data_IF_339661832861
#
_entry.id   IF_339661832861
#
_cell.length_a   1.000
_cell.length_b   1.000
_cell.length_c   1.000
_cell.angle_alpha   90.00
_cell.angle_beta   90.00
_cell.angle_gamma   90.00
#
_symmetry.space_group_name_H-M   'P 1'
#
loop_
_entity.id
_entity.type
_entity.pdbx_description
1 polymer ?
#
# COMPACT_ATOMS: atom_id res chain seq x y z
N UNK A 1 38.01 -18.08 16.60
CA UNK A 1 37.54 -16.24 16.46
C UNK A 1 37.14 -15.55 17.78
N UNK A 2 37.59 -14.74 18.29
CA UNK A 2 36.79 -13.33 19.25
C UNK A 2 35.56 -12.79 18.74
N UNK A 3 34.30 -12.95 19.23
CA UNK A 3 33.48 -12.33 18.73
C UNK A 3 33.97 -10.71 19.29
N UNK A 4 33.78 -10.06 18.02
CA UNK A 4 33.68 -8.79 17.87
C UNK A 4 32.22 -8.74 18.74
N UNK A 5 31.92 -8.40 19.56
CA UNK A 5 30.75 -7.78 20.39
C UNK A 5 30.44 -6.24 19.53
N UNK A 6 28.58 -6.05 18.89
CA UNK A 6 28.50 -4.39 18.22
C UNK A 6 28.47 -3.83 19.03
N UNK A 7 29.41 -2.82 19.09
CA UNK A 7 29.67 -1.52 19.81
C UNK A 7 28.52 -0.70 19.54
N UNK A 8 27.58 -0.59 20.80
CA UNK A 8 27.01 0.60 20.84
C UNK A 8 27.94 2.43 20.77
N UNK A 9 27.24 3.15 19.87
CA UNK A 9 27.36 4.49 19.49
C UNK A 9 27.20 4.98 21.04
N UNK A 10 28.14 5.82 21.58
CA UNK A 10 28.05 6.78 23.09
C UNK A 10 27.17 7.91 22.28
N UNK A 11 26.15 8.13 23.20
CA UNK A 11 24.94 8.83 23.44
C UNK A 11 25.82 10.16 22.93
N UNK A 12 26.64 10.97 23.67
CA UNK A 12 27.65 12.46 23.22
C UNK A 12 28.08 12.41 21.63
N UNK A 13 27.86 11.26 21.09
CA UNK A 13 28.12 11.38 19.57
C UNK A 13 27.05 11.44 19.06
N UNK A 14 26.05 10.73 19.30
CA UNK A 14 24.72 10.78 18.87
C UNK A 14 24.29 12.15 18.95
N UNK A 15 23.90 13.22 20.18
CA UNK A 15 24.15 14.21 20.45
C UNK A 15 24.67 15.48 19.74
N UNK A 16 26.10 15.40 19.41
CA UNK A 16 26.55 16.07 18.59
C UNK A 16 26.25 16.17 16.91
N UNK A 17 26.14 14.23 16.51
CA UNK A 17 25.73 14.34 15.04
C UNK A 17 24.17 14.89 14.82
N UNK A 18 23.08 15.19 15.97
CA UNK A 18 22.16 15.72 15.65
C UNK A 18 21.94 17.08 15.44
N UNK A 19 23.06 17.56 15.96
CA UNK A 19 23.19 19.75 15.91
C UNK A 19 23.54 19.64 14.26
N UNK A 20 23.96 18.65 13.47
CA UNK A 20 24.21 18.47 12.23
C UNK A 20 23.36 17.58 11.08
N UNK A 21 23.10 16.79 11.58
CA UNK A 21 22.63 15.44 10.70
C UNK A 21 21.34 15.03 11.27
N UNK A 22 20.36 14.88 11.74
CA UNK A 22 19.20 14.97 12.53
C UNK A 22 18.91 13.26 12.44
N UNK A 23 18.98 13.60 10.57
CA UNK A 23 18.54 12.11 10.44
C UNK A 23 19.58 10.53 10.70
N UNK A 24 20.74 10.70 10.00
CA UNK A 24 22.34 10.45 10.54
C UNK A 24 21.65 9.76 12.44
N UNK A 25 21.82 11.20 12.84
CA UNK A 25 21.91 10.54 14.68
C UNK A 25 20.34 10.20 15.08
N UNK A 26 19.14 10.00 14.35
CA UNK A 26 17.90 8.91 14.73
C UNK A 26 18.22 7.64 13.75
N UNK A 27 19.16 7.37 12.70
CA UNK A 27 19.70 6.55 12.35
C UNK A 27 20.10 5.57 13.55
N UNK A 28 21.47 6.54 14.20
CA UNK A 28 22.29 6.12 15.16
C UNK A 28 21.71 5.53 16.54
N UNK A 29 20.30 6.18 17.03
CA UNK A 29 19.60 5.95 17.93
C UNK A 29 19.14 4.73 17.65
N UNK A 30 18.17 4.18 16.17
CA UNK A 30 17.72 3.21 15.95
C UNK A 30 18.53 2.37 15.68
N UNK A 31 19.36 2.15 15.68
CA UNK A 31 20.49 0.96 15.59
C UNK A 31 21.22 0.68 16.92
N UNK A 32 21.08 1.62 17.63
CA UNK A 32 21.75 1.78 19.23
C UNK A 32 20.71 0.74 20.17
N UNK A 33 18.89 1.09 19.78
CA UNK A 33 18.11 0.37 20.23
C UNK A 33 18.22 -1.29 19.52
N UNK A 34 18.16 -1.41 18.61
CA UNK A 34 18.12 -2.61 18.00
C UNK A 34 19.16 -3.65 18.47
N UNK A 35 19.82 -2.82 18.84
CA UNK A 35 21.39 -3.72 19.53
C UNK A 35 20.88 -4.24 21.04
N UNK A 36 20.50 -3.56 21.73
CA UNK A 36 19.74 -3.57 23.54
C UNK A 36 19.11 -4.20 22.84
N UNK A 37 18.00 -4.19 22.14
CA UNK A 37 17.28 -5.54 21.83
C UNK A 37 17.53 -7.05 21.53
N UNK A 38 18.45 -7.22 20.38
CA UNK A 38 19.40 -7.97 20.27
C UNK A 38 19.96 -8.84 21.21
N UNK A 39 20.54 -7.84 22.28
CA UNK A 39 21.15 -8.48 23.55
C UNK A 39 20.05 -9.17 24.36
N UNK A 40 18.63 -8.53 24.43
CA UNK A 40 17.56 -8.74 25.45
C UNK A 40 16.80 -10.42 25.03
N UNK A 41 16.92 -10.09 23.59
CA UNK A 41 16.45 -11.63 22.75
C UNK A 41 17.22 -12.85 22.74
N UNK A 42 18.46 -12.72 23.27
CA UNK A 42 19.77 -13.89 23.50
C UNK A 42 19.72 -14.25 24.49
N UNK A 43 19.48 -13.56 25.71
CA UNK A 43 18.91 -14.32 26.64
C UNK A 43 17.43 -15.06 27.20
N UNK A 44 16.68 -14.97 26.11
CA UNK A 44 15.45 -15.97 26.45
C UNK A 44 14.64 -16.41 24.91
N UNK A 45 15.63 -17.15 24.69
CA UNK A 45 15.02 -18.01 23.58
C UNK A 45 13.69 -19.08 23.87
N UNK A 46 13.08 -19.25 23.75
CA UNK A 46 12.23 -20.65 22.89
C UNK A 46 10.86 -19.81 23.01
N UNK A 47 10.88 -20.45 21.04
CA UNK A 47 9.65 -19.73 19.91
C UNK A 47 10.12 -18.28 19.94
N UNK A 48 10.78 -17.93 18.43
CA UNK A 48 11.17 -17.20 18.20
C UNK A 48 9.47 -16.90 17.24
N UNK A 49 9.23 -15.55 18.05
CA UNK A 49 8.13 -14.82 17.03
C UNK A 49 8.94 -14.23 15.39
N UNK A 50 8.39 -14.17 14.01
CA UNK A 50 9.19 -13.51 13.14
C UNK A 50 9.41 -12.25 13.47
N UNK A 51 10.91 -11.98 13.03
CA UNK A 51 11.27 -10.38 13.50
C UNK A 51 10.44 -9.44 12.17
N UNK A 52 9.37 -8.88 12.78
CA UNK A 52 9.01 -7.67 11.49
C UNK A 52 9.97 -6.57 11.06
N UNK A 53 10.59 -5.86 10.16
CA UNK A 53 11.15 -4.88 10.08
C UNK A 53 10.23 -3.71 10.62
N UNK A 54 10.88 -2.65 10.45
CA UNK A 54 10.48 -0.99 11.07
C UNK A 54 9.66 -0.44 9.79
N UNK A 55 9.52 -0.79 8.67
CA UNK A 55 9.20 -0.31 7.41
C UNK A 55 7.89 -0.58 6.88
N UNK A 56 6.44 -1.60 7.72
CA UNK A 56 5.82 -2.19 7.32
C UNK A 56 5.89 -3.40 6.82
N UNK A 57 4.98 -3.84 6.04
CA UNK A 57 4.86 -4.51 4.94
C UNK A 57 4.04 -4.64 3.71
N UNK A 58 4.31 -4.64 2.78
CA UNK A 58 3.51 -4.56 1.11
C UNK A 58 2.98 -5.86 0.76
N UNK A 59 1.54 -5.81 0.59
CA UNK A 59 1.06 -7.01 -0.21
C UNK A 59 0.05 -6.42 -1.57
N UNK A 60 0.48 -7.86 -1.93
CA UNK A 60 -0.10 -8.12 -3.47
C UNK A 60 -1.12 -9.11 -3.77
N UNK A 61 -2.01 -8.79 -4.30
CA UNK A 61 -3.19 -9.92 -4.79
C UNK A 61 -3.68 -9.15 -5.96
N UNK A 62 -3.29 -10.13 -6.81
CA UNK A 62 -3.09 -10.57 -8.37
C UNK A 62 -3.18 -11.79 -9.01
N UNK A 63 -3.68 -11.73 -10.33
CA UNK A 63 -3.69 -12.44 -11.61
C UNK A 63 -2.55 -13.13 -12.47
N UNK A 64 -1.38 -12.53 -11.63
CA UNK A 64 -0.26 -12.14 -12.66
C UNK A 64 -0.15 -11.20 -13.63
N UNK A 65 -1.09 -10.01 -13.65
CA UNK A 65 -1.35 -8.86 -14.30
C UNK A 65 -1.27 -7.55 -13.50
N UNK A 66 -1.06 -6.23 -13.89
CA UNK A 66 -1.03 -5.04 -13.38
C UNK A 66 -2.24 -4.78 -13.50
N UNK A 67 -3.46 -5.33 -14.58
CA UNK A 67 -4.66 -5.10 -14.46
C UNK A 67 -5.86 -5.17 -13.63
N UNK A 68 -5.41 -6.45 -12.65
CA UNK A 68 -5.82 -7.60 -11.73
C UNK A 68 -5.30 -6.97 -10.47
N UNK A 69 -4.21 -6.38 -10.25
CA UNK A 69 -3.76 -6.45 -9.32
C UNK A 69 -4.20 -5.42 -7.88
N UNK A 70 -4.18 -5.58 -7.07
CA UNK A 70 -4.43 -4.99 -5.46
C UNK A 70 -3.55 -4.85 -4.45
N UNK A 71 -2.78 -3.44 -4.15
CA UNK A 71 -1.87 -3.54 -3.31
C UNK A 71 -2.42 -2.79 -1.93
N UNK A 72 -2.34 -3.35 -0.83
CA UNK A 72 -2.17 -2.88 0.75
C UNK A 72 -0.74 -3.16 0.89
N UNK A 73 -0.75 -1.90 1.91
CA UNK A 73 0.79 -1.23 2.13
C UNK A 73 0.02 -1.04 3.68
N UNK A 74 0.72 -1.47 5.07
CA UNK A 74 0.77 -0.97 5.72
C UNK A 74 2.33 -0.42 6.62
N UNK A 75 2.47 0.51 7.16
CA UNK A 75 3.95 0.69 8.23
C UNK A 75 3.10 0.71 9.59
N UNK A 76 4.01 -0.14 10.51
CA UNK A 76 4.70 0.08 11.39
C UNK A 76 4.56 1.31 12.54
N UNK A 77 5.92 2.03 11.57
CA UNK A 77 5.91 3.56 12.12
C UNK A 77 5.27 4.48 11.71
N UNK A 78 4.30 4.38 10.57
CA UNK A 78 3.69 5.45 10.19
C UNK A 78 1.92 5.22 10.71
N UNK A 79 1.58 4.40 10.83
CA UNK A 79 0.52 4.09 11.74
C UNK A 79 -0.65 3.98 10.54
N UNK A 80 -0.65 3.85 9.12
CA UNK A 80 -1.08 4.13 8.21
C UNK A 80 -1.75 2.95 7.45
N UNK A 81 -2.56 3.11 6.74
CA UNK A 81 -3.19 2.04 5.56
C UNK A 81 -2.91 2.63 4.17
N UNK A 82 -2.62 1.83 2.89
CA UNK A 82 -3.20 2.14 1.94
C UNK A 82 -2.90 1.32 1.13
N UNK A 83 -4.89 1.32 0.66
CA UNK A 83 -5.20 -0.18 -0.25
C UNK A 83 -4.83 1.07 -1.78
N UNK A 84 -4.25 0.69 -2.20
CA UNK A 84 -4.19 1.06 -4.11
C UNK A 84 -4.91 -0.30 -4.93
N UNK A 85 -5.61 0.25 -6.14
CA UNK A 85 -6.31 -0.50 -7.08
C UNK A 85 -6.30 0.63 -8.54
N UNK A 86 -6.41 0.07 -9.70
CA UNK A 86 -6.65 -0.15 -10.57
C UNK A 86 -7.70 0.94 -10.82
N UNK A 87 -7.51 1.82 -11.67
CA UNK A 87 -8.57 3.18 -12.02
C UNK A 87 -9.52 3.05 -12.89
N UNK A 88 -10.51 3.38 -12.34
CA UNK A 88 -12.07 3.19 -13.28
C UNK A 88 -11.99 3.59 -14.42
N UNK A 89 -10.90 4.37 -15.21
CA UNK A 89 -11.15 5.09 -16.39
C UNK A 89 -10.46 3.87 -17.78
N UNK A 90 -9.83 2.65 -17.25
CA UNK A 90 -9.88 1.35 -18.09
C UNK A 90 -10.48 0.13 -17.63
N UNK A 91 -11.10 0.44 -16.74
CA UNK A 91 -11.67 -1.24 -15.98
C UNK A 91 -12.85 -0.74 -15.79
N UNK A 92 -13.63 -1.54 -17.05
CA UNK A 92 -14.88 -2.59 -17.27
C UNK A 92 -14.63 -3.94 -17.27
N UNK A 93 -14.61 -4.46 -16.27
CA UNK A 93 -15.07 -6.19 -16.30
C UNK A 93 -16.02 -6.64 -17.12
N UNK A 94 -15.80 -6.46 -18.19
CA UNK A 94 -16.67 -7.59 -19.23
C UNK A 94 -16.57 -8.97 -18.07
N UNK A 95 -17.57 -9.42 -17.32
CA UNK A 95 -17.57 -10.76 -16.59
C UNK A 95 -17.85 -11.24 -17.69
N UNK A 96 -17.33 -12.78 -18.17
CA UNK A 96 -17.51 -13.75 -19.31
C UNK A 96 -17.27 -13.32 -20.86
N UNK A 97 -16.64 -12.73 -21.06
CA UNK A 97 -16.38 -12.40 -22.36
C UNK A 97 -14.90 -13.53 -22.69
N UNK A 98 -15.71 -14.64 -23.92
CA UNK A 98 -14.65 -15.68 -24.24
C UNK A 98 -13.35 -14.87 -25.10
N UNK A 99 -12.43 -15.46 -25.36
CA UNK A 99 -12.09 -14.79 -26.54
C UNK A 99 -11.81 -13.95 -27.34
N UNK A 100 -13.13 -15.26 -27.96
CA UNK A 100 -13.40 -14.98 -29.77
C UNK A 100 -14.59 -13.68 -29.24
N UNK A 101 -15.22 -13.69 -28.00
CA UNK A 101 -16.04 -12.18 -28.09
C UNK A 101 -15.29 -11.10 -28.07
N UNK A 102 -13.59 -10.89 -27.60
CA UNK A 102 -12.97 -10.21 -27.41
C UNK A 102 -12.69 -9.68 -29.18
N UNK A 103 -11.83 -10.69 -29.38
CA UNK A 103 -11.83 -10.23 -31.03
C UNK A 103 -12.55 -10.06 -32.17
N UNK A 104 -13.53 -10.83 -32.04
CA UNK A 104 -15.17 -9.99 -32.34
C UNK A 104 -15.36 -8.74 -32.13
N UNK A 105 -15.37 -8.29 -30.89
CA UNK A 105 -16.10 -7.14 -30.18
C UNK A 105 -14.76 -5.88 -31.11
N UNK A 106 -13.04 -6.24 -31.29
CA UNK A 106 -12.31 -5.22 -31.47
C UNK A 106 -12.60 -5.00 -32.55
N UNK A 107 -12.67 -6.40 -33.56
CA UNK A 107 -12.62 -6.22 -35.17
C UNK A 107 -14.00 -5.86 -35.71
N UNK A 108 -15.24 -5.86 -35.25
CA UNK A 108 -16.59 -4.90 -35.60
C UNK A 108 -16.01 -3.42 -35.42
N UNK A 109 -15.57 -3.20 -34.14
CA UNK A 109 -15.32 -1.77 -34.20
C UNK A 109 -14.12 -1.29 -35.67
N UNK A 110 -13.22 -1.83 -35.72
CA UNK A 110 -12.12 -1.59 -36.42
C UNK A 110 -12.99 -1.29 -38.43
N UNK A 111 -14.16 -2.65 -38.26
CA UNK A 111 -14.53 -2.26 -39.63
C UNK A 111 -15.44 -1.34 -39.86
N UNK A 112 -16.42 -0.80 -38.72
CA UNK A 112 -17.72 0.22 -38.72
C UNK A 112 -16.38 1.29 -38.60
N UNK A 113 -15.52 1.26 -38.72
CA UNK A 113 -14.38 2.72 -37.76
C UNK A 113 -13.25 2.68 -39.16
N UNK A 114 -13.52 1.85 -39.75
CA UNK A 114 -11.91 1.95 -40.60
C UNK A 114 -11.68 2.95 -41.15
N UNK A 115 -12.64 3.75 -41.43
CA UNK A 115 -11.89 5.01 -42.20
C UNK A 115 -11.13 6.19 -41.62
N UNK A 116 -11.32 6.06 -40.18
CA UNK A 116 -11.18 6.88 -38.85
C UNK A 116 -9.50 6.36 -38.40
N UNK A 117 -8.76 5.25 -38.99
CA UNK A 117 -7.68 4.38 -38.87
C UNK A 117 -6.46 5.14 -39.72
N UNK A 118 -5.47 6.14 -39.22
CA UNK A 118 -4.30 6.43 -40.00
C UNK A 118 -3.11 5.55 -39.23
N UNK A 119 -2.58 4.67 -40.53
CA UNK A 119 -3.03 4.70 -41.64
C UNK A 119 -3.82 3.06 -41.59
N UNK A 120 -4.57 3.34 -42.33
CA UNK A 120 -6.03 1.88 -42.60
C UNK A 120 -5.18 0.76 -41.84
N UNK A 121 -6.05 0.40 -40.78
CA UNK A 121 -5.82 -0.91 -40.17
C UNK A 121 -6.38 -1.83 -41.44
N UNK A 122 -5.56 -2.94 -41.74
CA UNK A 122 -6.42 -4.05 -43.37
C UNK A 122 -6.10 -4.90 -42.14
N UNK A 123 -5.85 -5.33 -41.52
CA UNK A 123 -5.42 -6.69 -40.33
C UNK A 123 -6.59 -7.13 -39.56
N UNK A 124 -7.06 -8.18 -39.43
CA UNK A 124 -7.89 -8.26 -38.06
C UNK A 124 -6.45 -8.26 -36.96
N UNK A 125 -7.50 -7.59 -35.77
CA UNK A 125 -7.06 -7.30 -34.57
C UNK A 125 -7.09 -9.31 -34.03
N UNK A 126 -5.78 -9.58 -33.94
CA UNK A 126 -5.29 -10.81 -32.94
C UNK A 126 -6.06 -10.51 -31.51
N UNK A 127 -5.97 -11.40 -30.39
CA UNK A 127 -6.16 -11.49 -29.10
C UNK A 127 -5.52 -10.06 -28.42
N UNK A 128 -4.43 -10.17 -28.52
CA UNK A 128 -3.91 -8.77 -28.27
C UNK A 128 -3.78 -7.54 -28.18
N UNK A 129 -3.88 -7.31 -29.36
CA UNK A 129 -4.57 -6.12 -30.09
C UNK A 129 -5.72 -5.96 -30.11
N UNK A 130 -6.48 -7.06 -29.87
CA UNK A 130 -8.25 -6.58 -29.50
C UNK A 130 -8.19 -5.82 -27.83
N UNK A 131 -7.17 -6.59 -27.11
CA UNK A 131 -7.12 -6.25 -25.65
C UNK A 131 -6.46 -5.15 -26.03
N UNK A 132 -5.47 -4.59 -26.21
CA UNK A 132 -4.92 -3.07 -25.93
C UNK A 132 -6.27 -2.11 -26.61
N UNK A 133 -6.60 -2.35 -28.02
CA UNK A 133 -7.72 -1.38 -28.61
C UNK A 133 -8.76 -1.25 -28.07
N UNK A 134 -9.57 -2.51 -26.97
CA UNK A 134 -10.47 -2.07 -26.04
C UNK A 134 -10.50 -1.22 -25.03
N UNK A 135 -9.06 -1.04 -24.74
CA UNK A 135 -8.21 -0.44 -23.36
C UNK A 135 -8.66 0.72 -23.57
N UNK A 136 -8.42 1.17 -24.91
CA UNK A 136 -8.21 2.30 -25.01
C UNK A 136 -9.25 3.08 -25.84
N UNK A 137 -10.61 2.52 -25.13
CA UNK A 137 -12.16 3.40 -25.70
C UNK A 137 -12.62 3.97 -24.34
N UNK A 138 -12.94 5.03 -24.83
CA UNK A 138 -14.24 5.25 -23.48
C UNK A 138 -15.05 4.57 -23.53
N UNK A 139 -15.75 5.15 -21.78
CA UNK A 139 -16.71 4.28 -21.02
C UNK A 139 -17.97 3.84 -22.17
N UNK A 140 -18.37 5.17 -22.46
CA UNK A 140 -19.44 5.42 -23.37
C UNK A 140 -19.26 4.28 -24.83
N UNK A 141 -18.13 4.51 -25.42
CA UNK A 141 -17.87 3.81 -26.87
C UNK A 141 -17.75 2.02 -26.34
N UNK A 142 -16.74 1.61 -25.08
CA UNK A 142 -16.99 0.61 -25.04
C UNK A 142 -17.93 -0.49 -24.72
N UNK A 143 -19.27 0.54 -24.17
CA UNK A 143 -20.69 0.18 -23.63
C UNK A 143 -21.29 -0.28 -24.73
N UNK A 144 -21.43 1.03 -25.98
CA UNK A 144 -22.28 0.86 -26.92
C UNK A 144 -21.75 -0.35 -27.79
N UNK A 145 -20.35 -0.70 -27.53
CA UNK A 145 -20.11 -1.41 -28.80
C UNK A 145 -19.95 -3.01 -28.15
N UNK A 146 -20.26 -3.37 -26.97
CA UNK A 146 -20.76 -4.21 -26.55
C UNK A 146 -21.61 -4.78 -26.64
N UNK A 147 -22.68 -3.67 -26.35
CA UNK A 147 -24.31 -3.88 -26.56
C UNK A 147 -24.58 -4.56 -28.20
N UNK A 148 -23.77 -3.97 -28.88
CA UNK A 148 -24.15 -4.34 -30.33
C UNK A 148 -23.34 -5.63 -31.27
N UNK A 149 -22.60 -6.41 -30.16
CA UNK A 149 -21.68 -7.42 -30.77
C UNK A 149 -21.37 -8.60 -29.68
N UNK A 150 -21.96 -8.47 -28.69
CA UNK A 150 -22.33 -9.46 -27.82
C UNK A 150 -23.68 -8.99 -26.91
N UNK A 151 -24.64 -10.20 -26.36
CA UNK A 151 -25.62 -10.27 -26.20
C UNK A 151 -25.98 -9.71 -24.20
N UNK A 152 -25.36 -8.72 -23.98
CA UNK A 152 -24.74 -8.33 -22.25
C UNK A 152 -26.20 -7.04 -22.31
N UNK A 153 -26.67 -7.01 -20.90
CA UNK A 153 -27.23 -6.36 -20.26
C UNK A 153 -26.65 -5.35 -19.51
N UNK A 154 -27.13 -4.01 -19.94
CA UNK A 154 -26.17 -2.61 -19.29
C UNK A 154 -25.67 -3.39 -17.59
N UNK A 155 -26.38 -3.98 -16.70
CA UNK A 155 -26.14 -4.89 -15.27
C UNK A 155 -24.99 -5.60 -16.10
N UNK A 156 -24.46 -5.83 -16.60
CA UNK A 156 -23.47 -7.02 -17.29
C UNK A 156 -21.84 -6.28 -17.19
N UNK A 157 -21.90 -4.60 -17.62
CA UNK A 157 -20.60 -3.76 -17.11
C UNK A 157 -20.69 -3.45 -15.54
N UNK A 158 -19.86 -3.96 -15.17
CA UNK A 158 -19.78 -3.04 -13.63
C UNK A 158 -18.22 -2.23 -13.48
N UNK A 159 -18.63 -1.06 -13.29
CA UNK A 159 -17.41 -0.27 -13.23
C UNK A 159 -16.66 -1.17 -12.09
N UNK A 160 -14.83 -0.74 -12.26
CA UNK A 160 -14.23 -1.43 -10.96
C UNK A 160 -14.00 -0.15 -9.80
N UNK A 161 -15.09 0.29 -9.40
CA UNK A 161 -14.91 1.30 -8.21
C UNK A 161 -15.23 0.52 -6.73
N UNK A 162 -15.24 0.85 -5.83
CA UNK A 162 -15.00 0.07 -4.47
C UNK A 162 -15.74 0.81 -3.63
N UNK A 163 -17.10 0.77 -3.45
CA UNK A 163 -18.58 1.34 -3.05
C UNK A 163 -17.93 1.70 -1.80
N UNK A 164 -18.76 2.76 -1.64
CA UNK A 164 -18.65 3.60 -0.34
C UNK A 164 -19.26 2.78 0.68
N UNK A 165 -20.25 1.90 0.17
CA UNK A 165 -21.09 0.97 1.40
C UNK A 165 -19.99 -0.64 1.38
N UNK A 166 -19.29 -0.50 0.27
CA UNK A 166 -18.50 -2.04 0.94
C UNK A 166 -17.62 -1.37 1.70
N UNK A 167 -16.23 0.05 1.85
CA UNK A 167 -15.69 0.25 2.52
C UNK A 167 -16.44 0.49 3.91
N UNK A 168 -17.74 1.43 4.15
CA UNK A 168 -17.95 1.43 5.49
C UNK A 168 -18.63 0.25 6.06
N UNK A 169 -19.12 -0.61 5.39
CA UNK A 169 -19.52 -1.93 6.16
C UNK A 169 -18.19 -3.09 6.57
N UNK A 170 -17.02 -2.92 5.29
CA UNK A 170 -15.61 -4.13 5.76
C UNK A 170 -15.09 -3.28 6.98
N UNK A 171 -14.84 -2.05 6.94
CA UNK A 171 -13.95 -1.12 8.17
C UNK A 171 -14.66 -0.84 9.05
N UNK A 172 -16.39 -1.03 9.13
CA UNK A 172 -17.32 -0.53 10.08
C UNK A 172 -16.95 1.05 10.53
N UNK A 173 -16.92 1.51 9.59
CA UNK A 173 -16.44 3.42 9.28
C UNK A 173 -18.07 3.80 8.83
N UNK A 174 -18.22 4.87 9.39
CA UNK A 174 -19.38 5.91 8.31
C UNK A 174 -19.02 7.35 7.60
N UNK A 175 -19.73 7.84 6.67
CA UNK A 175 -19.12 9.36 6.42
C UNK A 175 -19.31 9.90 7.04
N UNK A 176 -18.65 10.59 6.84
CA UNK A 176 -17.59 11.75 7.93
C UNK A 176 -18.96 12.86 7.51
N UNK A 177 -19.17 13.77 8.52
CA UNK A 177 -19.38 15.33 8.64
C UNK A 177 -18.30 16.01 9.08
N UNK A 178 -18.70 17.34 8.47
CA UNK A 178 -17.67 18.41 9.09
C UNK A 178 -17.44 18.70 10.41
N UNK A 179 -16.61 18.36 10.77
CA UNK A 179 -16.55 18.61 12.45
C UNK A 179 -15.25 19.59 12.73
N UNK A 180 -15.49 20.24 13.98
CA UNK A 180 -14.84 21.45 14.40
C UNK A 180 -12.98 21.21 14.38
N UNK A 181 -12.46 22.08 13.17
CA UNK A 181 -11.41 22.29 12.89
C UNK A 181 -10.86 23.67 13.90
N UNK A 182 -9.65 23.02 14.28
CA UNK A 182 -8.73 24.99 14.87
C UNK A 182 -7.83 24.80 14.47
N UNK A 183 -7.57 25.70 13.36
CA UNK A 183 -5.95 26.01 13.19
C UNK A 183 -5.13 26.27 14.05
N UNK A 184 -3.71 25.80 13.91
CA UNK A 184 -3.02 26.15 15.35
C UNK A 184 -1.53 26.43 14.49
N UNK A 185 -0.56 27.67 14.94
CA UNK A 185 0.53 28.01 14.62
C UNK A 185 1.35 28.49 15.87
N UNK A 186 2.57 27.99 16.07
CA UNK A 186 3.25 28.06 16.96
C UNK A 186 4.08 29.73 16.22
N UNK A 187 3.49 30.94 17.14
CA UNK A 187 3.70 31.77 17.35
C UNK A 187 5.29 32.54 18.14
N UNK A 188 5.91 32.71 17.10
CA UNK A 188 7.18 32.83 18.20
C UNK A 188 7.74 33.86 19.00
N UNK A 189 8.24 33.53 20.18
CA UNK A 189 8.94 34.63 21.40
C UNK A 189 7.90 34.44 22.50
N UNK A 190 8.07 34.57 23.83
CA UNK A 190 7.83 34.18 25.21
C UNK A 190 7.21 35.56 25.48
N UNK A 191 7.51 37.07 24.45
CA UNK A 191 7.36 38.52 24.59
C UNK A 191 6.15 38.69 23.32
N UNK A 192 5.22 37.74 23.01
CA UNK A 192 4.57 37.71 21.50
C UNK A 192 2.99 38.47 21.63
N UNK A 193 2.83 39.77 21.49
CA UNK A 193 1.55 40.38 22.05
C UNK A 193 0.78 40.69 20.61
N UNK A 194 0.83 40.56 19.63
CA UNK A 194 0.11 41.33 18.65
C UNK A 194 -0.24 39.94 17.02
N UNK A 195 -1.32 40.58 16.42
CA UNK A 195 -1.84 40.34 15.06
C UNK A 195 -3.05 39.00 15.51
N UNK A 196 -2.41 37.86 16.16
CA UNK A 196 -4.05 36.56 16.48
C UNK A 196 -4.76 36.70 17.45
N UNK A 197 -4.42 37.97 18.17
CA UNK A 197 -5.44 38.35 18.99
C UNK A 197 -6.68 38.38 19.09
N UNK A 198 -7.58 37.43 18.55
CA UNK A 198 -9.28 38.17 18.29
C UNK A 198 -9.72 36.90 19.51
N UNK A 199 -10.72 38.00 20.08
CA UNK A 199 -11.07 37.96 21.79
C UNK A 199 -11.36 36.94 22.05
N UNK A 200 -11.85 35.59 21.04
CA UNK A 200 -12.25 34.46 21.36
C UNK A 200 -11.22 33.24 21.46
N UNK A 201 -10.03 33.50 20.81
CA UNK A 201 -8.74 32.32 20.29
C UNK A 201 -7.98 32.54 21.51
N UNK A 202 -7.67 31.56 22.34
CA UNK A 202 -6.99 31.28 23.37
C UNK A 202 -5.55 31.11 22.82
N UNK A 203 -4.71 31.67 23.71
CA UNK A 203 -3.31 31.51 23.57
C UNK A 203 -2.62 30.50 25.03
N UNK A 204 -2.32 29.69 23.97
CA UNK A 204 -1.63 28.47 25.12
C UNK A 204 -0.12 28.17 24.79
N UNK A 205 0.49 28.22 26.63
CA UNK A 205 1.71 27.27 26.00
C UNK A 205 1.67 25.57 25.52
N UNK A 206 2.40 25.39 24.68
CA UNK A 206 2.68 23.92 24.38
C UNK A 206 3.71 23.47 25.30
N UNK A 207 4.20 22.22 25.19
CA UNK A 207 4.86 21.34 26.65
C UNK A 207 6.25 22.05 26.51
N UNK A 208 7.07 22.87 25.11
CA UNK A 208 8.18 23.13 25.07
C UNK A 208 8.19 24.53 25.77
N UNK A 209 7.24 25.35 26.35
CA UNK A 209 7.00 26.55 26.39
C UNK A 209 6.78 27.57 25.35
N UNK A 210 6.37 27.06 24.26
CA UNK A 210 5.87 27.46 22.96
C UNK A 210 4.45 28.26 22.74
N UNK A 211 4.27 29.54 22.51
CA UNK A 211 2.83 30.21 22.24
C UNK A 211 2.01 29.68 20.95
N UNK A 212 1.08 28.57 21.28
CA UNK A 212 0.12 28.18 20.55
C UNK A 212 -0.90 30.02 19.95
N UNK A 213 -0.89 30.06 18.94
CA UNK A 213 -2.10 30.83 18.61
C UNK A 213 -3.40 29.94 17.40
N UNK A 214 -4.13 29.97 18.38
CA UNK A 214 -5.40 29.22 17.22
C UNK A 214 -5.98 30.22 16.38
N UNK A 215 -6.35 29.74 15.47
CA UNK A 215 -6.76 31.33 14.26
C UNK A 215 -7.89 31.35 13.42
N UNK A 216 -8.51 29.59 13.45
CA UNK A 216 -9.82 29.33 12.56
C UNK A 216 -10.08 28.56 13.32
N UNK A 217 -11.51 28.76 13.59
CA UNK A 217 -12.58 27.93 14.30
C UNK A 217 -13.67 26.87 13.68
N UNK A 218 -13.57 26.83 12.18
CA UNK A 218 -14.09 26.57 11.16
C UNK A 218 -14.71 25.08 11.38
N UNK A 219 -15.50 24.69 10.63
CA UNK A 219 -16.22 23.32 10.11
C UNK A 219 -15.08 22.71 8.70
N UNK A 220 -14.12 21.14 9.30
CA UNK A 220 -13.75 20.78 8.24
C UNK A 220 -14.24 19.62 7.90
N UNK A 221 -14.72 18.88 6.84
CA UNK A 221 -14.28 17.76 6.45
C UNK A 221 -12.91 17.24 6.35
N UNK A 222 -12.38 16.29 6.79
CA UNK A 222 -10.66 16.21 6.38
C UNK A 222 -10.48 14.94 5.38
N UNK A 223 -12.00 13.87 5.53
CA UNK A 223 -11.69 12.78 4.52
C UNK A 223 -13.22 12.30 4.26
N UNK A 224 -13.32 11.44 3.63
CA UNK A 224 -14.68 10.92 3.14
C UNK A 224 -15.71 10.11 4.56
N UNK A 225 -14.70 9.31 5.51
CA UNK A 225 -14.91 8.55 6.00
C UNK A 225 -14.20 8.67 7.62
N UNK A 226 -14.79 8.46 8.67
CA UNK A 226 -14.37 8.45 9.88
C UNK A 226 -14.90 7.35 10.64
N UNK A 227 -13.84 6.96 11.78
CA UNK A 227 -14.42 5.69 13.09
C UNK A 227 -15.44 6.58 14.03
N UNK A 228 -15.30 5.76 15.36
CA UNK A 228 -16.22 6.33 16.00
C UNK A 228 -15.14 7.41 16.63
N UNK A 229 -15.51 8.05 17.42
CA UNK A 229 -14.39 9.15 18.30
C UNK A 229 -13.63 8.20 19.52
N UNK A 230 -12.32 8.34 19.10
CA UNK A 230 -11.74 7.69 20.81
C UNK A 230 -11.86 8.15 21.72
N UNK A 231 -11.63 7.85 22.82
CA UNK A 231 -11.68 7.70 24.35
C UNK A 231 -10.91 9.15 24.32
N UNK A 232 -11.50 10.00 25.20
CA UNK A 232 -10.77 11.13 25.84
C UNK A 232 -10.32 12.20 24.86
N UNK A 233 -11.08 12.28 23.86
CA UNK A 233 -11.38 12.82 22.64
C UNK A 233 -10.15 13.52 22.07
N UNK A 234 -9.36 11.93 21.68
CA UNK A 234 -8.13 11.61 20.82
C UNK A 234 -8.66 11.75 19.62
N UNK A 235 -9.15 12.50 19.13
CA UNK A 235 -9.69 12.52 17.45
C UNK A 235 -10.47 11.13 17.11
N UNK A 236 -10.37 11.05 15.72
CA UNK A 236 -11.26 9.71 15.31
C UNK A 236 -10.06 9.33 14.06
N UNK A 237 -10.63 8.22 13.90
CA UNK A 237 -9.44 7.39 12.39
C UNK A 237 -10.38 7.81 11.67
N UNK A 238 -9.56 8.65 10.18
CA UNK A 238 -10.02 9.27 9.61
C UNK A 238 -9.90 8.49 7.73
N UNK A 239 -10.85 8.15 7.12
CA UNK A 239 -10.39 7.51 6.08
C UNK A 239 -10.45 8.15 4.83
N UNK A 240 -10.07 8.04 4.26
CA UNK A 240 -10.34 8.83 2.83
C UNK A 240 -10.54 7.47 1.57
N UNK A 241 -11.32 7.91 0.52
CA UNK A 241 -11.12 7.07 -0.72
C UNK A 241 -10.89 8.38 -2.09
N UNK A 242 -10.13 8.64 -2.62
CA UNK A 242 -9.37 9.52 -3.64
C UNK A 242 -8.74 9.07 -4.46
N UNK A 243 -9.10 9.78 -6.19
CA UNK A 243 -8.22 9.13 -7.03
C UNK A 243 -6.92 10.04 -6.56
N UNK A 244 -5.88 10.79 -6.03
CA UNK A 244 -4.84 11.63 -5.55
C UNK A 244 -4.96 11.35 -4.19
N UNK A 245 -3.86 10.66 -4.13
CA UNK A 245 -2.70 10.49 -2.85
C UNK A 245 -1.40 11.20 -2.98
N UNK A 246 -1.31 12.38 -1.73
CA UNK A 246 -0.24 12.96 -2.27
C UNK A 246 1.01 11.97 -2.13
N UNK A 247 1.13 10.91 -2.02
CA UNK A 247 1.94 9.86 -1.58
C UNK A 247 1.82 8.79 -2.51
N UNK A 248 2.57 7.90 -3.21
CA UNK A 248 2.44 7.17 -3.80
C UNK A 248 3.25 5.88 -3.62
N UNK A 249 2.98 4.62 -3.39
CA UNK A 249 3.01 2.75 -2.94
C UNK A 249 3.56 2.28 -4.59
N UNK A 250 4.85 1.60 -4.44
CA UNK A 250 5.35 0.94 -4.79
C UNK A 250 4.79 -1.04 -4.24
N UNK A 251 4.26 -1.41 -4.85
CA UNK A 251 3.93 -3.11 -4.77
C UNK A 251 4.47 -4.16 -5.46
N UNK A 252 5.33 -5.05 -5.12
CA UNK A 252 5.65 -6.22 -6.04
C UNK A 252 4.74 -6.95 -6.13
N UNK A 253 5.47 -7.84 -7.51
CA UNK A 253 4.50 -8.76 -7.80
C UNK A 253 5.05 -9.62 -8.69
N UNK A 254 5.23 -10.81 -8.69
CA UNK A 254 5.80 -11.39 -9.44
C UNK A 254 4.84 -12.24 -10.68
N UNK A 255 4.80 -11.53 -12.25
CA UNK A 255 4.51 -11.82 -13.49
C UNK A 255 4.11 -13.35 -14.09
N UNK A 256 3.82 -13.57 -15.25
CA UNK A 256 3.14 -14.76 -15.44
C UNK A 256 4.61 -15.44 -15.88
N UNK A 257 5.25 -14.55 -16.68
CA UNK A 257 6.89 -15.03 -17.08
C UNK A 257 7.89 -15.62 -15.67
N UNK A 258 7.63 -14.95 -14.76
CA UNK A 258 8.27 -15.36 -13.47
C UNK A 258 9.68 -14.17 -13.02
N UNK A 259 8.85 -12.76 -13.40
CA UNK A 259 9.52 -11.31 -13.48
C UNK A 259 9.42 -10.99 -12.29
N UNK A 260 9.97 -10.22 -11.79
CA UNK A 260 9.68 -9.23 -10.26
C UNK A 260 9.53 -8.17 -11.04
N UNK A 261 8.11 -7.38 -10.74
CA UNK A 261 7.19 -6.47 -11.33
C UNK A 261 7.45 -5.59 -10.11
N UNK A 262 7.20 -4.56 -9.98
CA UNK A 262 6.46 -3.38 -9.54
C UNK A 262 5.12 -2.80 -9.87
N UNK A 263 4.13 -2.45 -9.19
CA UNK A 263 3.00 -1.74 -9.76
C UNK A 263 2.84 -0.20 -8.62
N UNK A 264 2.70 0.68 -9.20
CA UNK A 264 3.12 1.74 -8.65
C UNK A 264 1.40 2.46 -8.35
N UNK A 265 0.87 3.07 -7.21
CA UNK A 265 -0.09 3.61 -7.08
C UNK A 265 -0.18 4.77 -5.86
N UNK A 266 -0.79 5.80 -6.48
CA UNK A 266 -0.14 7.12 -5.54
C UNK A 266 -0.62 8.57 -7.20
N UNK A 267 -0.52 9.28 -6.34
CA UNK A 267 -0.84 10.43 -6.85
C UNK A 267 -2.48 10.68 -7.62
N UNK A 268 -1.83 11.26 -8.88
CA UNK A 268 -3.36 11.40 -10.09
C UNK A 268 -3.77 9.76 -10.84
N UNK A 269 -2.49 8.77 -10.46
CA UNK A 269 -2.28 7.80 -11.33
C UNK A 269 -3.29 6.51 -11.16
N UNK A 270 -3.79 6.33 -9.95
CA UNK A 270 -4.69 5.62 -9.22
C UNK A 270 -5.88 5.92 -8.24
N UNK A 271 -6.62 4.81 -8.10
CA UNK A 271 -7.85 4.74 -6.61
C UNK A 271 -6.41 4.53 -5.59
N UNK A 272 -6.93 5.03 -4.79
CA UNK A 272 -6.70 4.74 -3.04
C UNK A 272 -7.54 4.85 -1.96
N UNK A 273 -7.18 4.18 -1.32
CA UNK A 273 -8.38 4.22 0.29
C UNK A 273 -7.29 3.87 1.41
N UNK A 274 -7.00 5.04 2.09
CA UNK A 274 -6.49 4.99 2.98
C UNK A 274 -6.28 6.12 4.49
N UNK A 275 -5.53 5.60 5.33
CA UNK A 275 -6.07 6.33 6.64
C UNK A 275 -5.76 8.11 6.88
N UNK A 276 -6.20 8.94 7.28
CA UNK A 276 -5.22 10.05 7.34
C UNK A 276 -4.13 10.28 8.04
N UNK A 277 -2.94 11.20 7.38
CA UNK A 277 -1.70 10.90 7.78
C UNK A 277 -1.30 11.55 9.38
N UNK A 278 -1.84 12.74 9.39
CA UNK A 278 -1.83 13.81 10.09
C UNK A 278 -2.93 13.55 11.31
N UNK A 279 -2.39 13.85 12.98
CA UNK A 279 -2.92 14.55 13.77
C UNK A 279 -3.27 15.89 13.83
N UNK A 280 -4.66 16.27 14.07
CA UNK A 280 -5.17 17.05 13.66
C UNK A 280 -6.55 17.39 15.17
N UNK A 281 -6.34 16.68 15.61
CA UNK A 281 -7.34 16.40 17.09
C UNK A 281 -6.40 17.18 18.20
N UNK A 282 -7.31 18.31 19.24
CA UNK A 282 -6.48 18.93 20.22
C UNK A 282 -8.02 19.00 21.08
N UNK A 283 -7.99 19.71 22.18
CA UNK A 283 -8.89 19.99 23.21
C UNK A 283 -10.25 20.48 22.61
N UNK A 284 -10.11 21.65 21.51
CA UNK A 284 -10.95 22.39 20.91
C UNK A 284 -11.45 21.45 19.32
N UNK A 285 -10.64 20.37 18.69
CA UNK A 285 -11.10 19.68 18.04
C UNK A 285 -11.15 18.31 18.26
N UNK A 286 -11.93 17.93 19.02
CA UNK A 286 -12.08 16.53 19.95
C UNK A 286 -12.21 15.44 18.78
N UNK A 287 -12.60 15.99 17.56
CA UNK A 287 -13.19 14.61 16.68
C UNK A 287 -12.23 14.83 15.38
N UNK A 288 -11.19 15.36 15.52
CA UNK A 288 -10.13 15.73 14.50
C UNK A 288 -9.51 14.52 14.41
N UNK A 289 -8.75 14.05 12.98
CA UNK A 289 -7.86 13.48 12.24
C UNK A 289 -7.23 12.69 13.97
N UNK A 290 -7.33 11.76 13.99
CA UNK A 290 -5.70 10.88 15.23
C UNK A 290 -5.14 9.59 14.14
N UNK A 291 -3.89 10.29 14.01
CA UNK A 291 -2.97 9.30 13.47
C UNK A 291 -2.03 8.21 15.25
N UNK A 292 -2.94 8.23 15.73
CA UNK A 292 -2.75 7.12 17.07
C UNK A 292 -2.84 5.44 16.29
N UNK A 293 -1.37 4.69 16.63
CA UNK A 293 -0.98 3.43 15.72
C UNK A 293 -1.74 2.98 16.79
N UNK A 294 -2.04 2.57 18.00
CA UNK A 294 -3.28 1.80 18.57
C UNK A 294 -4.45 1.64 17.90
N UNK A 295 -4.56 2.91 18.05
CA UNK A 295 -6.38 3.20 17.44
C UNK A 295 -6.15 2.75 15.85
N UNK A 296 -5.54 3.24 15.19
CA UNK A 296 -5.19 2.83 13.32
C UNK A 296 -4.89 0.69 13.83
N UNK A 297 -4.08 0.35 13.89
CA UNK A 297 -3.88 -0.32 14.02
C UNK A 297 -5.28 -1.57 14.17
N UNK A 298 -6.03 -1.44 14.82
CA UNK A 298 -7.64 -1.94 15.17
C UNK A 298 -8.10 -2.16 13.55
N UNK A 299 -7.90 -1.65 12.79
CA UNK A 299 -8.44 -1.67 10.72
C UNK A 299 -7.91 -2.71 10.71
N UNK A 300 -6.36 -3.31 10.41
CA UNK A 300 -5.40 -4.09 10.24
C UNK A 300 -6.49 -5.12 9.18
N UNK A 301 -6.89 -6.09 10.09
CA UNK A 301 -7.66 -7.42 9.69
C UNK A 301 -8.91 -6.66 8.83
N UNK A 302 -9.19 -5.37 8.96
CA UNK A 302 -10.11 -4.82 8.28
C UNK A 302 -9.94 -4.16 6.83
N UNK A 303 -9.03 -4.11 6.67
CA UNK A 303 -7.90 -3.62 5.46
C UNK A 303 -7.82 -4.45 4.73
N UNK A 304 -7.32 -5.42 5.19
CA UNK A 304 -6.76 -6.67 4.93
C UNK A 304 -7.89 -7.39 4.01
N UNK A 305 -9.36 -7.90 4.85
CA UNK A 305 -10.25 -8.23 4.56
C UNK A 305 -11.61 -7.38 3.22
N UNK A 306 -10.94 -5.80 3.13
CA UNK A 306 -11.23 -4.97 2.05
C UNK A 306 -10.15 -5.27 1.03
N UNK A 307 -9.55 -5.45 1.34
CA UNK A 307 -8.02 -5.79 0.00
C UNK A 307 -8.95 -7.07 -0.44
N UNK A 308 -8.59 -7.97 -0.19
CA UNK A 308 -9.50 -9.25 -0.85
C UNK A 308 -10.71 -9.51 -0.95
N UNK A 309 -11.60 -8.70 -0.94
CA UNK A 309 -13.01 -8.13 -1.21
C UNK A 309 -12.79 -7.16 -2.41
N UNK A 310 -11.61 -6.47 -2.40
CA UNK A 310 -11.58 -5.88 -3.48
C UNK A 310 -10.90 -6.62 -4.90
N UNK A 311 -10.49 -7.20 -4.36
CA UNK A 311 -9.19 -8.50 -5.21
C UNK A 311 -9.94 -9.14 -6.17
N UNK A 312 -11.36 -9.54 -5.20
CA UNK A 312 -12.31 -10.64 -6.16
C UNK A 312 -13.52 -9.48 -6.65
N UNK A 313 -13.16 -8.31 -6.77
CA UNK A 313 -14.20 -7.88 -7.45
C UNK A 313 -13.15 -7.27 -8.81
N UNK A 314 -12.01 -7.10 -8.98
CA UNK A 314 -11.28 -6.35 -9.45
C UNK A 314 -10.20 -7.58 -10.77
N UNK A 315 -10.51 -8.68 -10.50
CA UNK A 315 -9.56 -9.54 -11.05
C UNK A 315 -9.78 -11.25 -10.49
N UNK A 316 -9.48 -11.97 -10.93
CA UNK A 316 -9.37 -13.33 -10.27
C UNK A 316 -8.28 -13.74 -9.29
N UNK A 317 -7.90 -13.53 -8.46
CA UNK A 317 -6.63 -13.69 -7.70
C UNK A 317 -6.50 -14.71 -7.87
N UNK A 318 -5.29 -15.46 -8.84
CA UNK A 318 -4.36 -16.15 -8.45
C UNK A 318 -2.96 -16.25 -7.82
N UNK A 319 -2.68 -15.02 -7.16
CA UNK A 319 -1.17 -15.01 -6.70
C UNK A 319 -1.48 -14.07 -5.64
N UNK A 320 -1.31 -14.30 -4.61
CA UNK A 320 -0.64 -13.31 -3.47
C UNK A 320 0.88 -13.06 -3.47
N UNK A 321 1.46 -11.84 -3.38
CA UNK A 321 2.76 -11.75 -2.97
C UNK A 321 2.86 -10.85 -1.27
N UNK A 322 4.17 -11.21 -1.37
CA UNK A 322 3.85 -10.74 0.07
C UNK A 322 6.15 -10.21 -0.08
N UNK A 323 5.67 -8.48 0.33
CA UNK A 323 7.34 -8.23 0.64
C UNK A 323 7.45 -8.07 2.34
N UNK A 324 8.43 -9.06 2.76
CA UNK A 324 8.11 -8.85 4.58
C UNK A 324 9.13 -7.68 4.85
N UNK A 325 9.97 -7.62 3.98
CA UNK A 325 11.30 -6.51 4.15
C UNK A 325 12.72 -7.88 4.42
N UNK A 326 13.03 -7.97 5.58
CA UNK A 326 14.47 -8.22 5.57
C UNK A 326 14.35 -9.74 6.53
N UNK A 327 14.22 -10.67 6.00
CA UNK A 327 14.36 -11.87 6.42
C UNK A 327 15.01 -12.96 6.50
N UNK A 328 15.28 -12.93 5.15
CA UNK A 328 16.41 -13.65 4.34
C UNK A 328 17.49 -13.15 3.93
N UNK A 329 18.83 -13.45 3.55
CA UNK A 329 19.60 -13.60 3.05
C UNK A 329 19.67 -15.43 2.15
N UNK A 330 20.60 -14.96 1.12
CA UNK A 330 20.52 -16.39 -0.43
C UNK A 330 20.72 -17.43 0.47
N UNK A 331 21.78 -17.40 1.78
CA UNK A 331 22.28 -18.83 2.04
C UNK A 331 21.05 -19.28 3.09
N UNK A 332 19.96 -18.72 3.28
CA UNK A 332 18.92 -19.16 3.76
C UNK A 332 17.84 -19.93 3.19
N UNK A 333 18.17 -19.65 1.86
CA UNK A 333 17.42 -20.12 0.75
C UNK A 333 16.87 -21.81 0.93
N UNK A 334 18.20 -22.15 0.77
CA UNK A 334 18.57 -23.91 1.01
C UNK A 334 18.19 -24.51 2.21
N UNK A 335 18.80 -23.92 3.43
CA UNK A 335 18.06 -24.04 4.30
C UNK A 335 16.23 -24.27 4.87
N UNK A 336 15.51 -23.33 4.78
CA UNK A 336 14.65 -22.85 4.36
C UNK A 336 13.63 -24.23 3.67
N UNK A 337 14.26 -24.92 2.92
CA UNK A 337 13.99 -26.35 1.78
C UNK A 337 13.36 -25.50 0.59
N UNK A 338 13.82 -24.57 0.19
CA UNK A 338 14.05 -24.28 -1.05
C UNK A 338 14.48 -24.60 -2.22
N UNK A 339 14.39 -24.63 -3.30
CA UNK A 339 15.25 -25.44 -4.54
C UNK A 339 14.95 -24.28 -5.66
N UNK A 340 15.64 -25.03 -6.87
CA UNK A 340 16.31 -23.83 -8.18
C UNK A 340 16.33 -22.55 -8.03
N UNK A 341 17.65 -22.33 -6.81
CA UNK A 341 18.20 -21.33 -6.74
C UNK A 341 18.57 -20.97 -7.86
N UNK A 342 18.19 -19.63 -8.35
CA UNK A 342 18.60 -18.92 -9.32
C UNK A 342 19.12 -17.55 -9.14
N UNK A 343 20.51 -16.86 -9.40
CA UNK A 343 20.66 -15.15 -9.50
C UNK A 343 20.10 -15.10 -11.00
N UNK A 344 19.11 -14.37 -11.27
CA UNK A 344 18.24 -13.45 -11.96
C UNK A 344 18.91 -12.37 -12.50
N UNK A 345 19.90 -11.66 -11.59
CA UNK A 345 20.35 -10.74 -11.57
C UNK A 345 21.70 -10.71 -10.62
N UNK A 346 22.73 -10.33 -11.12
CA UNK A 346 24.24 -10.31 -9.93
C UNK A 346 24.68 -11.79 -9.98
N UNK A 347 25.79 -12.05 -9.03
CA UNK A 347 26.39 -13.64 -9.18
C UNK A 347 26.71 -13.58 -7.88
N UNK A 348 26.93 -14.50 -7.63
CA UNK A 348 27.16 -15.51 -5.75
C UNK A 348 28.84 -14.32 -5.37
N UNK A 349 28.48 -13.98 -4.29
CA UNK A 349 29.74 -13.42 -3.30
C UNK A 349 30.32 -12.10 -4.14
N UNK A 350 29.55 -11.33 -4.88
CA UNK A 350 29.90 -10.00 -4.99
C UNK A 350 28.59 -8.94 -5.39
N UNK A 351 28.61 -8.08 -4.19
CA UNK A 351 27.44 -6.99 -4.07
C UNK A 351 27.84 -6.35 -4.84
N UNK A 352 27.08 -5.65 -5.85
CA UNK A 352 27.43 -4.46 -6.36
C UNK A 352 26.04 -3.14 -5.87
N UNK A 353 25.48 -3.31 -5.12
CA UNK A 353 24.39 -2.35 -5.12
C UNK A 353 23.34 -2.31 -5.06
N UNK A 354 22.04 -1.39 -4.75
CA UNK A 354 21.06 -1.52 -4.54
C UNK A 354 20.28 -1.82 -5.62
N UNK A 355 19.34 -2.58 -5.76
CA UNK A 355 18.44 -3.48 -6.78
C UNK A 355 19.39 -4.00 -7.83
N UNK A 356 20.67 -4.22 -7.59
CA UNK A 356 21.63 -5.10 -8.17
C UNK A 356 21.65 -6.34 -8.38
N UNK A 357 21.13 -6.89 -7.37
CA UNK A 357 21.00 -8.48 -7.43
C UNK A 357 19.62 -8.93 -7.11
N UNK A 358 19.43 -9.71 -7.85
CA UNK A 358 17.63 -10.45 -7.46
C UNK A 358 18.27 -12.77 -7.35
N UNK A 359 17.80 -12.91 -6.62
CA UNK A 359 17.85 -14.36 -6.26
C UNK A 359 16.62 -14.82 -6.21
N UNK A 360 16.60 -15.82 -6.90
CA UNK A 360 14.92 -16.93 -6.22
C UNK A 360 15.01 -17.37 -5.82
N UNK A 361 14.15 -18.32 -5.57
CA UNK A 361 14.13 -19.70 -4.79
C UNK A 361 12.29 -20.31 -5.34
N UNK A 362 12.11 -21.31 -5.06
CA UNK A 362 10.59 -22.39 -5.71
C UNK A 362 10.57 -22.93 -4.32
N UNK A 363 9.32 -23.03 -3.82
CA UNK A 363 9.13 -24.32 -2.87
C UNK A 363 7.49 -24.74 -2.99
N UNK A 364 7.60 -25.78 -3.47
CA UNK A 364 6.16 -26.11 -4.17
C UNK A 364 5.06 -25.48 -4.73
N UNK A 365 4.23 -24.32 -4.34
CA UNK A 365 3.15 -23.45 -5.11
C UNK A 365 4.15 -22.54 -4.57
N UNK A 366 4.93 -21.81 -4.18
CA UNK A 366 5.57 -20.87 -3.92
C UNK A 366 6.64 -20.64 -4.43
N UNK A 367 7.30 -18.56 -4.80
CA UNK A 367 8.19 -18.35 -5.49
C UNK A 367 8.75 -17.47 -4.37
N UNK A 368 10.06 -17.61 -3.64
CA UNK A 368 10.95 -16.82 -3.28
C UNK A 368 11.74 -15.71 -4.44
N UNK A 369 11.92 -14.44 -3.63
CA UNK A 369 12.80 -13.45 -3.95
C UNK A 369 13.46 -12.74 -3.49
N UNK A 370 14.62 -13.18 -3.51
CA UNK A 370 15.64 -12.07 -2.35
C UNK A 370 16.40 -10.68 -3.38
N UNK A 371 15.80 -9.35 -3.40
CA UNK A 371 16.40 -8.49 -4.29
C UNK A 371 17.38 -7.71 -2.97
N UNK A 372 18.56 -7.43 -3.54
CA UNK A 372 19.09 -6.79 -2.88
C UNK A 372 19.39 -5.04 -2.32
N UNK A 373 19.29 -4.85 -1.30
CA UNK A 373 19.12 -3.47 -0.52
C UNK A 373 20.25 -2.58 -0.49
N UNK A 374 20.50 -1.59 0.24
CA UNK A 374 21.25 -0.74 0.76
C UNK A 374 22.59 -1.11 1.55
N UNK A 375 23.14 -0.43 1.92
CA UNK A 375 24.29 -1.10 3.08
C UNK A 375 23.97 -1.54 4.31
N UNK A 376 22.59 -0.11 4.58
CA UNK A 376 22.22 -0.84 5.40
C UNK A 376 20.80 -2.36 5.95
N UNK A 377 20.43 -2.46 4.47
CA UNK A 377 19.46 -3.79 4.15
C UNK A 377 20.02 -4.23 3.16
N UNK A 378 20.47 -5.49 3.24
CA UNK A 378 21.17 -6.47 1.93
C UNK A 378 20.26 -6.75 1.30
N UNK A 379 19.27 -7.52 1.90
CA UNK A 379 18.40 -7.86 1.21
C UNK A 379 16.89 -8.09 1.73
N UNK A 380 15.66 -7.88 0.70
CA UNK A 380 14.55 -7.89 0.89
C UNK A 380 14.13 -8.84 0.31
N UNK A 381 12.94 -9.48 1.49
CA UNK A 381 12.15 -11.27 0.73
C UNK A 381 11.22 -11.25 0.37
N UNK A 382 10.77 -10.98 -0.48
CA UNK A 382 9.58 -10.92 -1.53
C UNK A 382 8.78 -12.26 -1.80
N UNK A 383 8.15 -13.03 -1.60
CA UNK A 383 7.53 -14.41 -1.22
C UNK A 383 6.15 -14.21 -2.00
N UNK A 384 6.04 -14.73 -3.03
CA UNK A 384 4.46 -15.34 -3.75
C UNK A 384 3.91 -16.42 -3.46
N UNK A 385 2.81 -16.49 -3.30
CA UNK A 385 2.18 -18.25 -3.21
C UNK A 385 0.72 -17.74 -4.10
N UNK A 386 0.79 -19.23 -5.06
CA UNK A 386 -0.26 -18.96 -5.54
C UNK A 386 -1.61 -19.63 -4.92
N UNK A 387 -2.43 -18.80 -5.60
CA UNK A 387 -4.37 -19.07 -4.91
C UNK A 387 -4.56 -20.56 -5.34
N UNK A 388 -5.30 -21.52 -4.73
CA UNK A 388 -5.94 -22.29 -5.04
C UNK A 388 -7.31 -21.81 -5.55
N UNK A 389 -8.00 -23.04 -6.61
CA UNK A 389 -9.42 -22.06 -7.13
C UNK A 389 -10.16 -22.20 -6.21
N UNK A 390 -9.91 -23.34 -4.99
CA UNK A 390 -11.15 -23.76 -4.08
C UNK A 390 -10.80 -22.34 -2.89
N UNK A 391 -9.82 -21.44 -2.97
CA UNK A 391 -9.76 -20.29 -1.99
C UNK A 391 -10.57 -18.92 -2.48
N UNK A 392 -10.92 -19.09 -4.14
CA UNK A 392 -11.18 -17.86 -4.58
C UNK A 392 -12.28 -16.81 -4.02
N UNK A 393 -12.99 -17.71 -2.62
CA UNK A 393 -14.06 -17.29 -2.39
C UNK A 393 -13.82 -16.37 -1.21
N UNK A 394 -14.66 -15.20 -0.79
CA UNK A 394 -14.56 -14.16 -0.13
C UNK A 394 -14.16 -14.81 1.42
N UNK A 395 -14.33 -15.35 2.45
CA UNK A 395 -13.76 -15.66 3.46
C UNK A 395 -12.46 -16.65 3.27
N UNK A 396 -12.33 -17.49 2.54
CA UNK A 396 -11.06 -18.12 2.30
C UNK A 396 -9.70 -17.64 1.54
N UNK A 397 -10.19 -16.56 0.88
CA UNK A 397 -8.96 -15.96 0.51
C UNK A 397 -8.19 -15.14 1.55
N UNK A 398 -9.85 -14.16 2.29
CA UNK A 398 -8.86 -13.50 3.54
C UNK A 398 -8.21 -14.39 4.23
N UNK A 399 -8.78 -15.79 4.92
CA UNK A 399 -7.68 -16.33 5.70
C UNK A 399 -6.80 -17.13 5.18
N UNK A 400 -6.55 -17.14 4.04
CA UNK A 400 -5.39 -17.39 3.27
C UNK A 400 -4.13 -16.14 3.48
N UNK A 401 -4.50 -14.85 3.16
CA UNK A 401 -3.81 -13.88 3.57
C UNK A 401 -3.17 -13.20 4.89
N UNK A 402 -3.83 -13.30 5.42
CA UNK A 402 -4.29 -13.66 7.48
C UNK A 402 -2.71 -14.47 7.36
N UNK A 403 -3.01 -15.70 6.88
CA UNK A 403 -2.22 -16.59 7.51
C UNK A 403 -0.29 -16.56 6.90
N UNK A 404 -0.78 -15.73 5.71
CA UNK A 404 0.31 -15.69 5.17
C UNK A 404 1.49 -14.31 5.87
N UNK A 405 0.65 -13.48 6.43
CA UNK A 405 0.82 -12.28 7.09
C UNK A 405 2.12 -12.26 8.53
N UNK A 406 1.29 -13.80 9.01
CA UNK A 406 1.82 -14.05 10.50
C UNK A 406 2.97 -15.66 9.91
N UNK A 407 3.64 -15.22 9.24
CA UNK A 407 5.09 -15.94 9.00
C UNK A 407 5.67 -15.80 9.82
#
# INVERSE_FOLDING_TARGET
MTKEMYKQTPGKIIEKTAQYDPMRAMLMVAANATLSQAELQAQGSERRMPMYHKSGWELSIHDGTLDGLVGLWSCWLENRFYLGYPKPSTSYVVRNLSRDEIVRTANYFREKNSDKFIPPQREPFDYERSKHFLIGLSKQELLSLLLQTCNIRSGDIEEIDVSDELIMRTLGITRSKPVRHVGACAVGDWNYEGEYKDADKPLEQNEIGQIVAYWDMDLRQWARFYGPQLPNGRGRVWVDKSEHNPNGHHFPFIDKDGNLQSAYYGHSYSAGIFTNEFSHYNKYAPEGPSADSEAIQTYRNKFIRLATETALRVGNPRHVTIDYGFVMVPEDLEREGYSDIKWLKGKPDVREGWDEELVRGKKSDEIIMLKSGNSLVPWSTIRQVKVPESVREKDALYELVDSLLFF
#
